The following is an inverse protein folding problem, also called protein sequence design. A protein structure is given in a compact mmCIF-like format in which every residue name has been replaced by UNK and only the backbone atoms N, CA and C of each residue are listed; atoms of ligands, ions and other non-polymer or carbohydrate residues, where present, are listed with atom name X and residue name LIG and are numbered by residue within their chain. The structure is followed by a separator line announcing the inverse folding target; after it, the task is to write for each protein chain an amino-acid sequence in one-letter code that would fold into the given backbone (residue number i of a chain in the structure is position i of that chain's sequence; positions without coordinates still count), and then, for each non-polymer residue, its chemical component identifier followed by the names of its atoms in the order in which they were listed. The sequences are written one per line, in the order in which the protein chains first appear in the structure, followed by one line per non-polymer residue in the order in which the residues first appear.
data_IF_806560535789
#
_entry.id   IF_806560535789
#
_cell.length_a   1.000
_cell.length_b   1.000
_cell.length_c   1.000
_cell.angle_alpha   90.00
_cell.angle_beta   90.00
_cell.angle_gamma   90.00
#
_symmetry.space_group_name_H-M   'P 1'
#
loop_
_entity.id
_entity.type
_entity.pdbx_description
1 polymer ?
#
# COMPACT_ATOMS: atom_id res chain seq x y z
N UNK A 1 -5.70 4.54 15.23
CA UNK A 1 -6.69 3.83 14.63
C UNK A 1 -6.48 2.96 13.68
N UNK A 2 -6.90 1.85 12.95
CA UNK A 2 -6.63 1.21 11.97
C UNK A 2 -8.54 0.47 11.59
N UNK A 3 -8.42 0.40 10.18
CA UNK A 3 -9.17 -0.43 9.64
C UNK A 3 -8.85 -2.04 8.53
N UNK A 4 -9.19 -2.85 9.21
CA UNK A 4 -8.90 -4.40 8.54
C UNK A 4 -10.30 -5.21 8.22
N UNK A 5 -9.74 -6.12 7.46
CA UNK A 5 -10.91 -7.61 7.44
C UNK A 5 -9.99 -8.46 7.55
N UNK A 6 -10.89 -10.01 7.24
CA UNK A 6 -10.53 -10.96 7.38
C UNK A 6 -9.89 -11.70 5.89
N UNK A 7 -8.76 -11.95 6.35
CA UNK A 7 -8.06 -13.30 5.39
C UNK A 7 -7.97 -14.53 6.09
N UNK A 8 -9.05 -15.53 5.52
CA UNK A 8 -8.90 -17.20 6.57
C UNK A 8 -9.01 -16.68 7.91
N UNK A 9 -8.15 -17.39 8.64
CA UNK A 9 -7.50 -17.27 10.17
C UNK A 9 -6.93 -16.07 10.44
N UNK A 10 -6.90 -14.94 9.78
CA UNK A 10 -5.96 -13.50 10.17
C UNK A 10 -7.14 -12.35 9.96
N UNK A 11 -6.85 -11.60 10.38
CA UNK A 11 -7.26 -10.10 10.05
C UNK A 11 -6.15 -9.37 9.51
N UNK A 12 -6.29 -8.73 8.56
CA UNK A 12 -5.31 -7.63 7.54
C UNK A 12 -5.54 -5.97 7.82
N UNK A 13 -5.00 -5.51 8.22
CA UNK A 13 -5.09 -3.76 7.84
C UNK A 13 -5.24 -3.56 6.39
N UNK A 14 -6.49 -2.98 6.55
CA UNK A 14 -6.65 -1.62 4.81
C UNK A 14 -6.29 -0.69 4.91
N UNK A 15 -6.30 -0.01 5.94
CA UNK A 15 -6.03 1.50 6.29
C UNK A 15 -5.33 1.75 8.01
N UNK A 16 -4.58 2.40 7.71
CA UNK A 16 -4.02 3.24 9.17
C UNK A 16 -4.22 4.38 9.86
N UNK A 17 -4.25 5.22 10.56
CA UNK A 17 -4.28 6.27 11.17
C UNK A 17 -3.88 6.41 12.12
N UNK A 18 -2.68 7.34 12.54
CA UNK A 18 -1.55 7.27 13.75
C UNK A 18 -1.68 8.58 14.30
N UNK A 19 -1.27 8.66 15.41
CA UNK A 19 -1.23 9.70 16.30
C UNK A 19 0.57 9.96 16.79
N UNK A 20 0.56 11.43 16.96
CA UNK A 20 2.03 11.66 16.76
C UNK A 20 3.27 10.77 17.64
N UNK A 21 2.69 9.75 18.74
CA UNK A 21 3.66 9.50 20.06
C UNK A 21 3.41 7.89 20.06
N UNK A 22 3.50 7.35 19.33
CA UNK A 22 2.78 5.60 19.50
C UNK A 22 3.90 4.83 19.18
N UNK A 23 4.64 4.17 20.02
CA UNK A 23 6.27 3.46 20.53
C UNK A 23 6.18 2.43 20.59
N UNK A 24 4.93 1.50 20.83
CA UNK A 24 4.99 0.25 20.37
C UNK A 24 4.21 -0.35 19.25
N UNK A 25 4.54 -1.60 18.91
CA UNK A 25 3.71 -1.94 17.26
C UNK A 25 3.47 -0.98 16.74
N UNK A 26 3.96 -1.03 15.16
CA UNK A 26 3.14 -0.07 13.75
C UNK A 26 2.96 -0.82 12.96
N UNK A 27 1.40 -1.00 12.86
CA UNK A 27 1.22 -1.76 11.66
C UNK A 27 0.69 -1.36 10.72
N UNK A 28 1.36 -1.61 9.25
CA UNK A 28 0.87 -0.89 8.48
C UNK A 28 -0.11 -1.76 7.47
N UNK A 29 -0.42 -0.95 6.29
CA UNK A 29 -1.48 -1.90 5.60
C UNK A 29 -0.75 -3.63 4.71
N UNK A 30 -1.52 -4.24 4.58
CA UNK A 30 -1.03 -5.73 4.47
C UNK A 30 -0.27 -6.33 5.82
N UNK A 31 -0.37 -5.90 6.88
CA UNK A 31 -0.08 -6.53 8.36
C UNK A 31 -1.55 -7.79 8.53
N UNK A 32 -0.88 -8.78 8.94
CA UNK A 32 -1.92 -9.71 8.88
C UNK A 32 -1.42 -9.86 11.07
N UNK A 33 -2.98 -10.33 11.03
CA UNK A 33 -2.89 -10.47 13.20
C UNK A 33 -3.52 -11.37 13.16
N UNK A 34 -3.65 -12.31 14.15
CA UNK A 34 -4.20 -13.76 14.74
C UNK A 34 -5.65 -13.22 14.93
N UNK A 35 -6.80 -13.83 14.69
CA UNK A 35 -7.96 -13.55 15.09
C UNK A 35 -8.14 -13.87 16.72
N UNK A 36 -8.08 -14.55 17.35
CA UNK A 36 -8.00 -15.00 18.44
C UNK A 36 -7.87 -14.14 19.45
N UNK A 37 -6.51 -13.75 19.66
CA UNK A 37 -5.49 -12.81 20.68
C UNK A 37 -5.89 -11.76 20.54
N UNK A 38 -6.50 -11.46 19.25
CA UNK A 38 -6.62 -9.43 18.96
C UNK A 38 -8.26 -9.05 18.99
N UNK A 39 -8.30 -7.98 19.73
CA UNK A 39 -9.74 -7.44 19.69
C UNK A 39 -10.42 -7.11 17.98
N UNK A 40 -9.59 -6.66 17.08
CA UNK A 40 -9.70 -7.21 15.96
C UNK A 40 -10.74 -8.31 15.05
N UNK A 41 -10.31 -9.37 15.58
CA UNK A 41 -10.26 -10.46 15.27
C UNK A 41 -11.53 -11.02 16.07
N UNK A 42 -11.57 -10.58 17.30
CA UNK A 42 -12.82 -11.17 17.97
C UNK A 42 -14.45 -10.20 17.69
N UNK A 43 -13.75 -9.04 17.55
CA UNK A 43 -14.82 -8.49 16.82
C UNK A 43 -15.17 -8.72 15.27
N UNK A 44 -14.22 -9.15 14.69
CA UNK A 44 -14.89 -9.65 12.83
C UNK A 44 -15.93 -11.28 13.51
N UNK A 45 -15.32 -12.07 14.50
CA UNK A 45 -15.91 -13.10 14.65
C UNK A 45 -17.09 -12.84 15.68
N UNK A 46 -17.74 -11.81 16.51
CA UNK A 46 -19.08 -11.82 17.02
C UNK A 46 -19.92 -10.98 16.01
N UNK A 47 -19.53 -10.47 15.38
CA UNK A 47 -20.52 -9.77 14.01
C UNK A 47 -20.74 -11.02 12.94
N UNK A 48 -19.88 -11.42 12.64
CA UNK A 48 -20.01 -12.79 11.47
C UNK A 48 -21.16 -13.52 11.72
N UNK A 49 -21.81 -13.89 10.26
CA UNK A 49 -23.23 -14.61 10.70
C UNK A 49 -22.88 -16.13 11.16
N UNK A 50 -24.16 -17.05 11.67
CA UNK A 50 -23.21 -18.28 12.34
C UNK A 50 -22.94 -18.80 10.73
N UNK A 51 -22.96 -18.61 9.34
CA UNK A 51 -23.12 -19.85 8.25
C UNK A 51 -21.26 -19.26 8.37
N UNK A 52 -20.76 -18.12 8.09
CA UNK A 52 -19.83 -17.77 7.55
C UNK A 52 -18.41 -18.37 9.21
N UNK A 53 -19.03 -18.04 10.42
CA UNK A 53 -18.37 -17.78 11.55
C UNK A 53 -18.19 -19.06 12.07
N UNK A 54 -18.87 -20.41 12.14
CA UNK A 54 -18.60 -21.48 12.68
C UNK A 54 -17.60 -22.41 11.78
N UNK A 55 -17.34 -22.24 10.20
CA UNK A 55 -16.46 -22.61 9.49
C UNK A 55 -15.02 -22.31 9.84
N UNK A 56 -14.67 -21.04 10.63
CA UNK A 56 -14.04 -20.56 10.94
C UNK A 56 -13.18 -20.78 12.17
N UNK A 57 -14.09 -20.77 13.03
CA UNK A 57 -14.28 -21.39 14.91
C UNK A 57 -13.62 -22.71 14.56
N UNK A 58 -13.94 -23.47 13.60
CA UNK A 58 -13.72 -25.25 13.79
C UNK A 58 -12.57 -25.23 12.94
N UNK A 59 -11.83 -24.18 12.59
CA UNK A 59 -10.37 -24.23 11.25
C UNK A 59 -9.47 -23.52 12.23
N UNK A 60 -9.91 -22.46 12.99
CA UNK A 60 -9.45 -21.71 14.30
C UNK A 60 -8.96 -22.97 15.30
N UNK A 61 -9.35 -23.79 15.91
CA UNK A 61 -9.84 -25.06 16.65
C UNK A 61 -8.44 -25.97 16.10
N UNK A 62 -8.71 -26.41 15.02
CA UNK A 62 -7.60 -27.44 14.00
C UNK A 62 -6.78 -27.52 14.11
N UNK A 63 -6.19 -25.68 13.29
CA UNK A 63 -4.81 -25.03 13.10
C UNK A 63 -4.20 -24.63 14.07
N UNK A 64 -4.64 -24.51 15.48
CA UNK A 64 -3.57 -24.80 16.47
C UNK A 64 -4.73 -24.72 17.86
N UNK A 65 -4.74 -25.82 18.66
CA UNK A 65 -5.12 -26.16 19.32
C UNK A 65 -4.82 -25.55 20.75
N UNK A 66 -3.85 -24.84 21.50
CA UNK A 66 -3.01 -24.46 21.98
C UNK A 66 -3.58 -23.29 22.18
N UNK A 67 -3.33 -22.61 21.27
CA UNK A 67 -3.85 -20.82 21.00
C UNK A 67 -5.50 -21.14 21.23
N UNK A 68 -6.09 -22.30 21.02
CA UNK A 68 -7.74 -22.47 20.74
C UNK A 68 -7.92 -22.50 22.11
N UNK A 69 -7.16 -23.01 23.31
CA UNK A 69 -7.18 -23.67 24.47
C UNK A 69 -7.06 -22.44 25.36
N UNK A 70 -5.91 -21.62 25.01
CA UNK A 70 -5.48 -19.94 25.58
C UNK A 70 -6.31 -19.31 25.49
N UNK A 71 -7.34 -18.68 24.52
CA UNK A 71 -8.16 -17.91 24.40
C UNK A 71 -9.43 -18.04 23.84
N UNK A 72 -10.06 -19.54 24.57
CA UNK A 72 -11.25 -19.48 24.43
C UNK A 72 -12.49 -18.47 25.19
N UNK A 73 -11.92 -18.95 26.28
CA UNK A 73 -12.71 -18.48 27.52
C UNK A 73 -12.48 -16.83 27.12
N UNK A 74 -11.86 -16.05 26.64
CA UNK A 74 -11.38 -14.69 25.72
C UNK A 74 -12.56 -14.51 25.05
N UNK A 75 -12.24 -15.16 24.33
CA UNK A 75 -13.47 -15.34 22.66
C UNK A 75 -15.24 -15.21 23.28
N UNK A 76 -15.28 -16.22 24.47
CA UNK A 76 -17.05 -16.32 25.04
C UNK A 76 -17.01 -14.71 25.96
N UNK A 77 -16.11 -14.02 26.49
CA UNK A 77 -16.26 -13.03 27.12
C UNK A 77 -16.22 -11.65 26.14
N UNK A 78 -15.55 -11.76 25.43
CA UNK A 78 -15.43 -10.37 24.21
C UNK A 78 -16.95 -11.08 23.59
N UNK A 79 -17.72 -11.88 23.23
CA UNK A 79 -18.94 -12.10 22.58
C UNK A 79 -19.89 -11.36 23.95
N UNK A 80 -19.88 -11.75 24.98
CA UNK A 80 -21.14 -11.12 25.98
C UNK A 80 -20.91 -9.57 26.17
N UNK A 81 -19.37 -8.97 26.05
CA UNK A 81 -19.17 -7.59 25.85
C UNK A 81 -19.69 -6.74 24.84
N UNK A 82 -19.21 -7.40 23.67
CA UNK A 82 -20.37 -7.46 22.31
C UNK A 82 -21.45 -6.87 22.57
N UNK A 83 -22.40 -7.75 23.10
CA UNK A 83 -23.62 -8.32 23.04
C UNK A 83 -23.98 -6.90 23.91
N UNK A 84 -23.27 -6.38 25.03
CA UNK A 84 -23.78 -5.51 25.86
C UNK A 84 -23.00 -3.95 25.17
N UNK A 85 -21.79 -3.83 24.82
CA UNK A 85 -20.97 -2.81 24.71
C UNK A 85 -21.23 -2.55 23.09
N UNK A 86 -21.03 -3.30 22.38
CA UNK A 86 -20.73 -2.97 21.00
C UNK A 86 -19.57 -3.19 20.64
N UNK A 87 -18.25 -3.67 21.43
CA UNK A 87 -17.26 -3.41 20.85
C UNK A 87 -16.28 -4.67 21.56
N UNK A 88 -15.09 -5.40 21.09
CA UNK A 88 -14.21 -5.58 22.08
C UNK A 88 -13.23 -5.45 22.16
N UNK A 89 -12.58 -6.01 23.53
CA UNK A 89 -11.03 -5.45 23.86
C UNK A 89 -10.78 -6.33 23.87
N UNK A 90 -9.00 -6.45 23.50
CA UNK A 90 -7.41 -7.38 23.88
C UNK A 90 -6.45 -6.20 24.76
N UNK A 91 -6.44 -7.09 25.99
CA UNK A 91 -5.40 -6.62 27.31
C UNK A 91 -4.27 -7.29 26.94
N UNK A 92 -3.64 -7.29 25.92
CA UNK A 92 -2.22 -7.92 25.62
C UNK A 92 -2.48 -9.30 25.94
N UNK A 93 -3.24 -10.30 25.26
CA UNK A 93 -3.48 -11.65 24.83
C UNK A 93 -2.72 -11.82 23.93
N UNK A 94 -1.84 -11.25 22.96
CA UNK A 94 -1.85 -10.95 21.69
C UNK A 94 -0.35 -10.88 21.67
N UNK A 95 0.32 -9.19 22.49
CA UNK A 95 1.58 -8.60 22.41
C UNK A 95 1.27 -8.21 23.64
N UNK A 96 2.06 -8.52 24.93
CA UNK A 96 1.91 -7.75 26.66
C UNK A 96 1.60 -6.86 26.24
N UNK A 97 2.67 -5.28 25.53
CA UNK A 97 2.62 -4.73 25.45
C UNK A 97 1.98 -3.75 24.85
N UNK A 98 0.79 -4.00 24.44
CA UNK A 98 -0.57 -3.80 23.24
C UNK A 98 -2.00 -3.88 23.93
N UNK A 99 -2.57 -2.73 24.42
CA UNK A 99 -3.97 -3.00 24.41
C UNK A 99 -4.61 -2.35 23.36
N UNK A 100 -6.37 -3.11 22.94
CA UNK A 100 -6.87 -2.55 21.72
C UNK A 100 -8.60 -2.65 22.22
N UNK A 101 -9.01 -1.86 21.71
CA UNK A 101 -10.21 -2.22 20.98
C UNK A 101 -10.62 -1.82 19.70
N UNK A 102 -11.86 -3.22 19.42
CA UNK A 102 -12.11 -2.96 18.43
C UNK A 102 -13.46 -2.71 18.12
N UNK A 103 -14.32 -2.42 16.95
CA UNK A 103 -15.96 -2.58 16.12
C UNK A 103 -15.82 -2.66 15.06
N UNK A 104 -16.91 -3.47 14.97
CA UNK A 104 -17.39 -4.22 13.41
C UNK A 104 -17.79 -3.30 12.85
N UNK A 105 -18.02 -2.72 11.97
CA UNK A 105 -19.02 -1.99 10.76
C UNK A 105 -20.08 -2.40 10.74
N UNK A 106 -21.31 -2.17 11.19
CA UNK A 106 -22.78 -2.76 11.39
C UNK A 106 -23.10 -3.28 9.69
N UNK A 107 -22.80 -2.32 8.59
CA UNK A 107 -23.42 -3.15 7.60
C UNK A 107 -21.78 -3.73 6.49
N UNK A 108 -22.08 -4.81 5.84
CA UNK A 108 -20.70 -5.34 4.88
C UNK A 108 -20.98 -4.23 4.17
N UNK A 109 -19.54 -3.67 3.48
CA UNK A 109 -19.46 -3.28 2.40
C UNK A 109 -18.23 -3.89 1.41
N UNK A 110 -18.69 -3.94 0.21
CA UNK A 110 -18.76 -4.86 -0.18
C UNK A 110 -18.60 -6.64 -0.60
N UNK A 111 -19.88 -6.71 0.53
CA UNK A 111 -19.74 -7.70 1.09
C UNK A 111 -18.67 -8.73 2.05
N UNK A 112 -17.83 -7.81 2.40
CA UNK A 112 -17.23 -7.60 3.76
C UNK A 112 -17.62 -7.21 4.94
N UNK A 113 -17.09 -7.89 6.37
CA UNK A 113 -17.24 -7.17 7.33
C UNK A 113 -15.71 -6.70 7.94
N UNK A 114 -15.96 -4.61 7.94
CA UNK A 114 -14.88 -4.09 8.10
C UNK A 114 -14.68 -4.06 9.26
N UNK A 115 -13.79 -3.70 10.27
CA UNK A 115 -13.45 -4.12 11.51
C UNK A 115 -13.07 -2.60 12.09
N UNK A 116 -13.13 -2.11 12.52
CA UNK A 116 -12.43 -0.05 13.14
C UNK A 116 -11.60 -1.24 14.44
N UNK A 117 -10.64 -1.17 14.35
CA UNK A 117 -9.39 -0.76 15.60
C UNK A 117 -8.42 -0.31 16.11
N UNK A 118 -8.12 0.34 17.55
CA UNK A 118 -7.54 1.26 18.17
C UNK A 118 -6.52 0.45 19.07
N UNK A 119 -5.22 0.41 18.81
CA UNK A 119 -4.38 -0.37 19.62
C UNK A 119 -3.74 1.10 20.10
N UNK A 120 -3.39 0.96 21.72
CA UNK A 120 -2.43 1.59 22.40
C UNK A 120 -1.71 1.11 23.42
N UNK A 121 -0.32 1.18 23.08
CA UNK A 121 0.57 0.55 24.33
C UNK A 121 0.28 0.63 25.59
N UNK A 122 0.38 -0.62 26.26
CA UNK A 122 -0.32 -0.78 27.74
C UNK A 122 1.06 0.09 28.63
N UNK A 123 2.43 0.63 28.16
CA UNK A 123 3.03 1.42 29.09
C UNK A 123 2.38 3.23 28.90
N UNK A 124 1.51 3.28 28.30
CA UNK A 124 0.23 4.34 28.85
C UNK A 124 -0.50 4.46 29.64
N UNK A 125 -0.39 3.85 30.23
CA UNK A 125 -0.94 2.74 31.23
C UNK A 125 -0.10 2.40 32.78
N UNK A 126 1.00 2.93 32.47
CA UNK A 126 2.34 2.53 33.77
C UNK A 126 2.98 1.77 32.94
N UNK A 127 4.46 2.24 33.18
CA UNK A 127 5.47 1.80 32.39
C UNK A 127 6.15 0.74 32.56
N UNK A 128 7.06 -0.18 32.02
CA UNK A 128 8.23 -0.08 30.23
C UNK A 128 8.54 -1.49 29.30
N UNK A 129 9.43 -0.99 28.37
CA UNK A 129 9.47 -1.68 27.44
C UNK A 129 9.82 -2.92 27.40
N UNK A 130 10.60 -3.70 26.46
CA UNK A 130 11.12 -4.64 24.90
C UNK A 130 10.54 -5.53 24.12
N UNK A 131 11.32 -4.95 23.08
CA UNK A 131 11.88 -5.79 21.72
C UNK A 131 11.31 -7.09 21.23
N UNK A 132 11.24 -6.85 19.51
CA UNK A 132 11.61 -7.63 18.84
C UNK A 132 12.03 -7.85 17.15
N UNK A 133 13.04 -8.41 17.08
CA UNK A 133 14.07 -8.46 15.79
C UNK A 133 13.57 -9.23 14.34
N UNK A 134 13.81 -8.98 13.13
CA UNK A 134 13.92 -9.94 11.95
C UNK A 134 14.38 -9.72 11.31
N UNK A 135 14.72 -11.21 11.31
CA UNK A 135 16.08 -11.80 10.00
C UNK A 135 15.31 -11.82 8.26
N UNK A 136 16.50 -11.59 7.75
CA UNK A 136 15.85 -11.71 6.13
C UNK A 136 17.44 -12.32 5.36
N UNK A 137 16.64 -12.41 3.70
CA UNK A 137 17.65 -12.78 2.87
C UNK A 137 17.12 -12.23 1.58
N UNK A 138 17.59 -12.06 0.55
CA UNK A 138 17.43 -11.22 -0.77
C UNK A 138 16.95 -12.12 -1.81
N UNK A 139 16.29 -10.95 -3.00
CA UNK A 139 15.43 -11.49 -3.75
C UNK A 139 16.68 -11.35 -5.35
N UNK A 140 16.31 -12.37 -6.53
CA UNK A 140 17.03 -12.52 -7.41
C UNK A 140 17.05 -11.25 -8.93
N UNK A 141 17.38 -11.62 -9.69
CA UNK A 141 17.42 -10.64 -11.06
C UNK A 141 16.27 -11.47 -12.01
N UNK A 142 15.71 -10.49 -13.08
CA UNK A 142 14.70 -10.89 -13.83
C UNK A 142 15.43 -11.63 -15.27
N UNK A 143 14.09 -12.70 -16.00
CA UNK A 143 14.63 -13.43 -16.55
C UNK A 143 14.06 -13.15 -17.90
N UNK A 144 15.29 -13.33 -18.84
CA UNK A 144 15.36 -13.84 -20.38
C UNK A 144 13.84 -14.40 -20.82
N UNK A 145 13.10 -13.97 -22.06
CA UNK A 145 12.02 -14.96 -22.47
C UNK A 145 12.20 -16.30 -23.54
N UNK A 146 13.47 -16.78 -23.31
CA UNK A 146 13.53 -18.47 -23.77
C UNK A 146 14.21 -19.26 -22.90
N UNK A 147 13.70 -19.29 -20.95
CA UNK A 147 14.98 -19.87 -20.29
C UNK A 147 14.22 -21.09 -20.08
N UNK A 148 14.58 -21.77 -20.02
CA UNK A 148 13.76 -23.06 -19.30
C UNK A 148 13.08 -23.21 -17.89
N UNK A 149 13.84 -22.72 -17.27
CA UNK A 149 14.09 -22.10 -15.85
C UNK A 149 12.48 -21.37 -15.68
N UNK A 150 12.09 -20.53 -16.64
CA UNK A 150 10.86 -19.38 -16.81
C UNK A 150 9.61 -20.55 -16.61
N UNK A 151 9.31 -20.25 -15.15
CA UNK A 151 7.84 -20.92 -14.55
C UNK A 151 6.87 -19.97 -15.41
N UNK A 152 6.52 -20.04 -16.64
CA UNK A 152 5.41 -19.49 -17.32
C UNK A 152 4.09 -19.31 -16.71
N UNK A 153 3.77 -20.81 -15.93
CA UNK A 153 2.22 -20.47 -15.32
C UNK A 153 1.99 -19.69 -14.22
N UNK A 154 3.30 -19.97 -13.35
CA UNK A 154 3.38 -18.79 -12.22
C UNK A 154 2.90 -17.21 -12.74
N UNK A 155 3.71 -16.84 -13.79
CA UNK A 155 3.74 -15.79 -14.82
C UNK A 155 2.38 -15.17 -14.61
N UNK A 156 1.72 -16.39 -15.40
CA UNK A 156 0.21 -16.28 -15.96
C UNK A 156 -0.44 -15.96 -14.81
N UNK A 157 0.03 -16.57 -13.64
CA UNK A 157 -1.17 -16.47 -12.61
C UNK A 157 -0.85 -15.34 -11.71
N UNK A 158 0.46 -14.20 -11.97
CA UNK A 158 0.56 -12.84 -11.63
C UNK A 158 -0.19 -11.77 -12.69
N UNK A 159 0.11 -12.20 -13.75
CA UNK A 159 -0.88 -11.50 -14.33
C UNK A 159 -2.38 -11.40 -14.56
N UNK A 160 -2.67 -12.31 -14.35
CA UNK A 160 -4.38 -12.07 -13.36
C UNK A 160 -4.49 -11.34 -12.93
N UNK A 161 -3.57 -11.08 -11.30
CA UNK A 161 -3.65 -10.61 -10.58
C UNK A 161 -3.21 -9.13 -10.65
N UNK A 162 -2.35 -8.63 -11.69
CA UNK A 162 -1.69 -7.28 -12.06
C UNK A 162 -3.51 -6.89 -13.28
N UNK A 163 -4.31 -7.94 -13.98
CA UNK A 163 -5.24 -7.08 -14.68
C UNK A 163 -5.94 -6.47 -14.10
N UNK A 164 -6.23 -5.84 -12.75
CA UNK A 164 -6.75 -5.07 -12.19
C UNK A 164 -6.43 -3.73 -12.54
N UNK A 165 -7.69 -2.65 -12.16
CA UNK A 165 -7.09 -1.70 -12.51
C UNK A 165 -7.86 -0.29 -11.57
N UNK A 166 -7.47 1.00 -11.00
CA UNK A 166 -7.89 1.12 -9.93
C UNK A 166 -9.55 1.61 -10.41
N UNK A 167 -10.13 1.50 -9.32
CA UNK A 167 -12.01 1.52 -9.37
C UNK A 167 -12.49 0.54 -9.98
N UNK A 168 -11.89 -0.43 -10.51
CA UNK A 168 -12.49 -2.07 -10.88
C UNK A 168 -12.16 -2.80 -10.24
N UNK A 169 -13.44 -3.14 -9.15
CA UNK A 169 -13.60 -4.20 -8.08
C UNK A 169 -13.88 -5.62 -8.94
N UNK A 170 -14.39 -5.76 -9.80
CA UNK A 170 -15.11 -7.13 -10.24
C UNK A 170 -14.15 -7.04 -11.35
N UNK A 171 -14.03 -8.61 -11.63
CA UNK A 171 -13.27 -9.12 -13.62
C UNK A 171 -14.14 -10.45 -13.54
N UNK A 172 -14.64 -11.03 -15.00
CA UNK A 172 -14.96 -12.05 -14.90
C UNK A 172 -13.61 -12.60 -15.98
N UNK A 173 -13.73 -14.06 -16.30
CA UNK A 173 -12.97 -15.15 -16.88
C UNK A 173 -12.75 -14.50 -18.47
N UNK A 174 -13.49 -13.81 -19.20
CA UNK A 174 -14.10 -13.14 -20.36
C UNK A 174 -12.67 -11.96 -20.43
N UNK A 175 -12.72 -11.06 -19.65
CA UNK A 175 -11.99 -9.56 -19.23
C UNK A 175 -10.98 -10.07 -19.22
N UNK A 176 -10.41 -11.17 -18.00
CA UNK A 176 -9.12 -12.18 -17.91
C UNK A 176 -8.41 -12.35 -18.92
N UNK A 177 -8.89 -12.86 -19.95
CA UNK A 177 -8.74 -13.79 -21.26
C UNK A 177 -8.39 -12.78 -22.13
N UNK A 178 -9.05 -11.69 -22.65
CA UNK A 178 -9.04 -10.20 -23.10
C UNK A 178 -7.63 -9.61 -22.40
N UNK A 179 -6.97 -9.19 -21.13
CA UNK A 179 -6.22 -8.55 -20.68
C UNK A 179 -4.97 -9.26 -20.98
N UNK A 180 -4.93 -10.39 -20.62
CA UNK A 180 -3.36 -11.42 -20.23
C UNK A 180 -3.73 -12.17 -21.60
N UNK A 181 -4.68 -12.11 -22.48
CA UNK A 181 -4.21 -12.87 -23.94
C UNK A 181 -4.12 -14.40 -23.66
N UNK A 182 -4.54 -14.81 -22.81
CA UNK A 182 -4.64 -16.74 -22.24
C UNK A 182 -5.89 -17.07 -22.75
N UNK A 183 -5.49 -18.56 -23.00
CA UNK A 183 -7.40 -19.11 -23.20
C UNK A 183 -7.98 -18.71 -22.19
N UNK A 184 -9.47 -19.55 -22.00
CA UNK A 184 -10.67 -19.58 -21.58
C UNK A 184 -10.34 -20.36 -20.14
N UNK A 185 -9.81 -21.84 -20.91
CA UNK A 185 -9.08 -23.22 -19.94
C UNK A 185 -8.01 -22.71 -18.84
N UNK A 186 -7.08 -21.72 -19.50
CA UNK A 186 -6.53 -21.54 -18.51
C UNK A 186 -6.69 -20.72 -17.94
N UNK A 187 -7.33 -19.25 -17.73
CA UNK A 187 -7.61 -18.24 -17.06
C UNK A 187 -8.74 -18.81 -15.86
N UNK A 188 -9.96 -19.90 -16.56
CA UNK A 188 -10.46 -20.31 -15.46
C UNK A 188 -9.69 -21.52 -14.56
N UNK A 189 -8.72 -22.55 -14.95
CA UNK A 189 -7.80 -23.04 -13.85
C UNK A 189 -6.71 -21.96 -12.59
N UNK A 190 -6.41 -20.56 -13.07
CA UNK A 190 -5.89 -20.55 -13.06
C UNK A 190 -6.61 -19.38 -11.91
N UNK A 191 -8.00 -18.72 -12.21
CA UNK A 191 -8.22 -18.40 -11.16
C UNK A 191 -9.53 -19.15 -10.27
N UNK A 192 -9.14 -20.19 -10.67
CA UNK A 192 -9.70 -21.05 -9.27
C UNK A 192 -8.40 -21.38 -9.03
N UNK A 193 -7.39 -21.80 -8.90
CA UNK A 193 -5.77 -21.53 -7.92
C UNK A 193 -5.77 -20.62 -7.28
N UNK A 194 -6.08 -19.56 -7.69
CA UNK A 194 -5.52 -17.87 -6.53
C UNK A 194 -7.51 -17.74 -6.00
N UNK A 195 -8.72 -18.31 -6.20
CA UNK A 195 -9.41 -18.66 -5.37
C UNK A 195 -9.07 -19.41 -4.24
N UNK A 196 -9.18 -20.61 -4.64
CA UNK A 196 -8.32 -22.12 -3.33
C UNK A 196 -7.50 -21.08 -2.85
N UNK A 197 -6.25 -20.38 -3.09
CA UNK A 197 -5.35 -19.74 -2.33
C UNK A 197 -5.65 -18.63 -1.59
N UNK A 198 -6.66 -18.15 -1.99
CA UNK A 198 -7.55 -17.11 -1.19
C UNK A 198 -6.86 -15.63 -1.68
N UNK A 199 -6.41 -15.32 -2.70
CA UNK A 199 -5.70 -13.87 -3.49
C UNK A 199 -6.39 -13.67 -4.27
N UNK A 200 -8.02 -14.64 -5.05
CA UNK A 200 -9.37 -13.92 -5.56
C UNK A 200 -10.20 -14.34 -4.59
N UNK A 201 -11.24 -13.91 -5.02
CA UNK A 201 -12.84 -13.84 -4.08
C UNK A 201 -13.85 -14.16 -4.99
N UNK A 202 -14.69 -15.16 -5.26
CA UNK A 202 -15.48 -15.49 -5.98
C UNK A 202 -17.28 -14.31 -5.65
N UNK A 203 -17.19 -13.79 -6.38
CA UNK A 203 -18.35 -12.99 -6.54
C UNK A 203 -19.76 -14.08 -6.89
N UNK A 204 -20.56 -14.69 -5.88
CA UNK A 204 -21.88 -16.15 -6.22
C UNK A 204 -22.63 -15.09 -7.53
N UNK A 205 -23.10 -13.47 -7.05
CA UNK A 205 -24.12 -13.20 -7.92
C UNK A 205 -23.92 -12.86 -9.53
N UNK A 206 -22.42 -12.34 -9.90
CA UNK A 206 -21.86 -12.02 -11.00
C UNK A 206 -21.39 -12.87 -11.52
N UNK A 207 -21.12 -13.56 -10.94
CA UNK A 207 -20.33 -14.93 -11.50
C UNK A 207 -18.82 -14.46 -12.34
N UNK A 208 -18.22 -13.21 -10.81
CA UNK A 208 -17.10 -12.55 -11.21
C UNK A 208 -15.61 -12.82 -10.15
N UNK A 209 -14.81 -12.21 -10.34
CA UNK A 209 -13.49 -12.07 -9.34
C UNK A 209 -13.15 -11.04 -9.09
N UNK A 210 -12.68 -10.63 -7.19
CA UNK A 210 -12.55 -9.59 -6.30
C UNK A 210 -10.90 -10.22 -5.79
N UNK A 211 -10.41 -9.20 -5.79
CA UNK A 211 -8.63 -9.46 -4.90
C UNK A 211 -9.34 -9.74 -3.75
N UNK A 212 -8.31 -10.89 -2.78
CA UNK A 212 -8.56 -10.80 -1.67
C UNK A 212 -7.74 -10.07 -1.23
N UNK A 213 -7.99 -9.71 0.37
CA UNK A 213 -6.73 -9.16 1.37
C UNK A 213 -5.65 -10.10 1.16
N UNK A 214 -4.94 -11.01 0.84
CA UNK A 214 -3.61 -11.76 0.84
C UNK A 214 -2.65 -10.73 0.09
N UNK A 215 -3.26 -10.61 -0.87
CA UNK A 215 -2.36 -9.33 -2.11
C UNK A 215 -1.46 -8.36 -1.14
N UNK A 216 -2.67 -7.76 -0.06
CA UNK A 216 -1.94 -6.61 0.41
C UNK A 216 -0.53 -7.33 1.68
N UNK A 217 -0.83 -8.62 2.09
CA UNK A 217 0.08 -8.76 3.01
C UNK A 217 1.45 -9.48 2.14
N UNK A 218 1.40 -9.67 0.83
CA UNK A 218 2.58 -9.52 0.10
C UNK A 218 3.33 -8.37 0.30
N UNK A 219 2.61 -7.42 -0.14
CA UNK A 219 3.73 -6.45 -0.08
C UNK A 219 3.98 -5.53 1.21
N UNK A 220 3.69 -5.83 2.39
CA UNK A 220 3.93 -5.68 3.75
C UNK A 220 5.47 -5.61 3.92
N UNK A 221 5.90 -6.74 3.78
CA UNK A 221 7.27 -6.73 4.52
C UNK A 221 8.56 -6.07 3.94
N UNK A 222 8.27 -5.57 2.47
CA UNK A 222 8.47 -4.74 1.88
C UNK A 222 8.66 -3.45 2.37
N UNK A 223 7.35 -2.64 2.46
CA UNK A 223 6.85 -1.73 3.45
C UNK A 223 7.16 -1.39 4.75
N UNK A 224 7.39 -2.69 5.35
CA UNK A 224 7.59 -2.77 7.09
C UNK A 224 9.69 -2.29 6.83
N UNK A 225 9.92 -3.00 6.19
CA UNK A 225 11.78 -2.73 5.96
C UNK A 225 12.00 -1.01 5.60
N UNK A 226 10.90 -0.56 5.07
CA UNK A 226 11.36 0.79 4.57
C UNK A 226 11.46 1.79 6.15
N UNK A 227 12.59 1.69 6.83
CA UNK A 227 12.87 3.00 7.67
C UNK A 227 12.50 4.17 7.24
N UNK A 228 12.71 4.92 6.09
CA UNK A 228 12.50 6.17 5.52
C UNK A 228 11.05 6.37 5.80
N UNK A 229 10.24 5.58 5.58
CA UNK A 229 8.32 5.70 5.58
C UNK A 229 7.84 6.64 6.73
N UNK A 230 9.29 5.90 8.10
CA UNK A 230 8.65 6.14 9.20
C UNK A 230 8.96 7.60 9.51
N UNK A 231 10.43 8.05 9.14
CA UNK A 231 10.49 9.36 9.33
C UNK A 231 10.18 10.26 8.23
N UNK A 232 9.96 10.32 7.01
CA UNK A 232 9.23 11.14 6.33
C UNK A 232 7.67 11.27 6.68
N UNK A 233 6.86 10.15 6.52
CA UNK A 233 5.29 10.42 7.12
C UNK A 233 5.31 11.55 8.08
N UNK A 234 5.96 11.63 9.20
CA UNK A 234 5.36 13.09 10.26
C UNK A 234 5.67 14.60 8.91
N UNK A 235 6.88 14.57 8.47
CA UNK A 235 6.84 15.95 7.66
C UNK A 235 6.17 15.89 6.51
N UNK A 236 5.99 14.67 5.88
CA UNK A 236 4.89 14.75 4.69
C UNK A 236 3.43 15.15 5.02
N UNK A 237 3.11 14.49 6.20
CA UNK A 237 1.57 15.60 6.85
C UNK A 237 1.64 16.72 7.09
N UNK A 238 2.42 17.35 7.56
CA UNK A 238 3.19 18.65 7.99
C UNK A 238 2.45 19.50 6.56
N UNK A 239 2.99 18.95 5.76
CA UNK A 239 3.82 19.68 4.56
C UNK A 239 2.26 19.46 3.80
N UNK A 240 1.57 18.39 3.26
CA UNK A 240 0.48 18.43 2.94
C UNK A 240 -0.96 19.04 3.45
N UNK A 241 -0.46 19.03 4.83
CA UNK A 241 -1.70 19.60 5.63
C UNK A 241 -1.35 21.45 5.59
N UNK A 242 -0.65 22.06 5.23
CA UNK A 242 -0.21 23.19 4.89
C UNK A 242 -0.58 23.69 3.85
N UNK A 243 -0.39 22.81 2.65
CA UNK A 243 -0.76 23.00 1.09
C UNK A 243 -1.65 23.02 0.84
N UNK A 244 -2.61 21.98 1.67
CA UNK A 244 -3.70 21.14 1.40
C UNK A 244 -4.04 20.26 0.22
N UNK A 245 -3.22 19.25 0.32
CA UNK A 245 -2.81 18.69 -1.03
C UNK A 245 -2.20 17.53 -0.70
N UNK A 246 -1.43 16.59 -1.42
CA UNK A 246 -0.95 15.24 -0.98
C UNK A 246 0.55 15.04 -1.28
N UNK A 247 1.17 14.68 -0.33
CA UNK A 247 2.93 14.07 -0.54
C UNK A 247 2.62 12.84 -0.58
N UNK A 248 3.83 12.04 -1.35
CA UNK A 248 4.06 10.84 -1.62
C UNK A 248 5.33 10.87 -1.63
N UNK A 249 5.60 9.37 -0.88
CA UNK A 249 7.10 8.97 -1.50
C UNK A 249 6.77 7.58 -2.18
N UNK A 250 7.90 7.65 -3.50
CA UNK A 250 7.67 6.90 -4.82
C UNK A 250 9.05 6.02 -4.87
N UNK A 251 9.01 4.72 -5.06
CA UNK A 251 10.13 4.02 -5.99
C UNK A 251 10.11 3.85 -7.56
N UNK A 252 11.26 3.17 -8.28
CA UNK A 252 10.87 2.48 -9.40
C UNK A 252 10.23 1.82 -9.09
N UNK A 253 9.85 0.97 -9.87
CA UNK A 253 9.86 -0.54 -10.73
C UNK A 253 9.44 -0.48 -12.14
N UNK A 254 10.23 -1.00 -12.24
CA UNK A 254 10.39 -1.43 -14.06
C UNK A 254 10.29 -0.01 -14.46
N UNK A 255 9.43 0.65 -15.32
CA UNK A 255 8.94 1.29 -15.93
C UNK A 255 7.78 2.60 -15.51
N UNK A 256 7.55 1.98 -14.10
CA UNK A 256 6.72 3.04 -13.71
C UNK A 256 7.70 3.42 -12.18
N UNK A 257 6.51 4.17 -11.22
CA UNK A 257 6.91 4.92 -9.88
C UNK A 257 6.17 4.20 -9.41
N UNK A 258 6.25 3.78 -7.87
CA UNK A 258 5.27 2.74 -6.86
C UNK A 258 5.30 3.64 -6.20
N UNK A 259 4.04 4.29 -5.65
CA UNK A 259 4.14 5.30 -4.28
C UNK A 259 3.67 4.04 -3.01
N UNK A 260 4.84 4.33 -2.16
CA UNK A 260 5.60 3.61 -0.88
C UNK A 260 4.71 4.39 0.56
N UNK A 261 3.78 5.63 0.26
CA UNK A 261 3.82 6.23 1.43
C UNK A 261 3.28 7.59 1.22
N UNK A 262 1.82 7.90 1.52
CA UNK A 262 1.11 8.70 0.77
C UNK A 262 0.38 9.16 2.28
N UNK A 263 0.87 10.87 2.80
CA UNK A 263 0.04 11.63 3.42
C UNK A 263 -0.73 12.63 2.81
N UNK A 264 -1.96 12.75 3.09
CA UNK A 264 -3.08 13.62 2.45
C UNK A 264 -3.80 15.16 3.26
N UNK A 265 -3.97 16.25 3.27
CA UNK A 265 -4.61 16.83 3.97
C UNK A 265 -6.01 16.36 3.87
N UNK A 266 -6.38 16.76 5.27
CA UNK A 266 -7.72 16.79 5.30
C UNK A 266 -9.01 17.13 4.71
N UNK A 267 -8.28 18.65 3.64
CA UNK A 267 -9.24 19.38 3.35
C UNK A 267 -9.14 18.83 1.96
N UNK A 268 -8.16 18.02 1.35
CA UNK A 268 -7.47 17.92 -0.16
C UNK A 268 -8.84 17.86 -0.68
N UNK A 269 -9.46 18.44 -2.12
CA UNK A 269 -10.42 18.04 -2.83
C UNK A 269 -10.01 17.19 -3.61
N UNK A 270 -8.72 17.07 -3.29
CA UNK A 270 -8.32 16.07 -5.18
C UNK A 270 -8.00 14.62 -4.24
N UNK A 271 -8.89 13.37 -5.30
CA UNK A 271 -8.47 12.04 -5.19
C UNK A 271 -7.33 11.92 -5.80
N UNK A 272 -5.65 11.59 -4.96
CA UNK A 272 -4.48 11.26 -5.01
C UNK A 272 -4.32 9.55 -5.07
N UNK A 273 -3.38 8.91 -5.83
CA UNK A 273 -3.02 8.23 -5.91
C UNK A 273 -2.53 7.51 -4.37
N UNK A 274 -2.84 6.46 -4.11
CA UNK A 274 -2.30 6.31 -2.81
C UNK A 274 -0.89 4.99 -2.63
N UNK A 275 -0.70 4.46 -1.61
CA UNK A 275 0.15 3.23 -1.66
C UNK A 275 0.28 2.32 -2.26
N UNK A 276 0.87 1.59 -3.05
CA UNK A 276 0.87 1.04 -4.50
C UNK A 276 0.26 1.16 -5.51
N UNK A 277 -0.14 2.66 -5.60
CA UNK A 277 -0.07 3.20 -7.24
C UNK A 277 0.69 2.95 -8.07
N UNK A 278 0.74 2.72 -9.19
CA UNK A 278 1.77 2.56 -9.99
C UNK A 278 1.59 3.98 -11.09
N UNK A 279 2.28 4.41 -11.22
CA UNK A 279 2.75 6.03 -12.15
C UNK A 279 3.19 5.85 -13.15
N UNK A 280 2.74 6.84 -14.42
CA UNK A 280 3.83 6.46 -15.63
C UNK A 280 5.37 7.60 -15.52
N UNK A 281 6.35 7.18 -16.05
CA UNK A 281 7.69 8.12 -15.53
C UNK A 281 7.68 8.77 -16.62
N UNK A 282 6.98 9.00 -17.99
CA UNK A 282 6.91 9.78 -18.87
C UNK A 282 5.90 11.54 -18.63
N UNK A 283 4.89 11.20 -18.24
CA UNK A 283 3.74 11.88 -17.93
C UNK A 283 4.26 12.97 -16.70
N UNK A 284 4.22 12.03 -15.58
CA UNK A 284 4.28 12.16 -13.98
C UNK A 284 5.27 13.05 -13.47
N UNK A 285 5.02 13.53 -12.89
CA UNK A 285 6.49 14.79 -12.02
C UNK A 285 7.51 13.62 -11.20
N UNK A 286 6.80 12.49 -10.38
CA UNK A 286 7.81 11.76 -10.11
C UNK A 286 8.70 10.99 -10.77
N UNK A 287 8.32 10.94 -11.89
CA UNK A 287 9.05 9.96 -12.82
C UNK A 287 10.00 10.58 -13.76
N UNK A 288 9.84 11.88 -14.05
CA UNK A 288 10.41 12.85 -14.51
C UNK A 288 11.70 13.09 -13.77
N UNK A 289 11.34 13.46 -12.28
CA UNK A 289 12.22 13.74 -11.35
C UNK A 289 13.41 12.26 -11.25
N UNK A 290 12.30 10.88 -11.35
CA UNK A 290 13.20 9.81 -11.26
C UNK A 290 14.11 9.50 -12.62
N UNK A 291 13.65 10.04 -13.91
CA UNK A 291 15.04 9.81 -14.92
C UNK A 291 15.53 11.22 -14.99
N UNK A 292 15.43 12.17 -14.29
CA UNK A 292 16.77 13.06 -14.31
C UNK A 292 17.32 13.05 -13.31
N UNK A 293 16.88 12.07 -12.22
CA UNK A 293 18.65 11.57 -10.62
C UNK A 293 19.48 10.64 -10.90
N UNK A 294 18.25 9.40 -12.25
CA UNK A 294 18.88 8.32 -11.86
C UNK A 294 20.14 8.13 -12.69
N UNK A 295 21.09 7.36 -12.77
CA UNK A 295 22.37 6.85 -13.52
C UNK A 295 22.33 6.78 -14.87
N UNK A 296 23.28 7.59 -15.54
CA UNK A 296 22.83 7.37 -17.12
C UNK A 296 22.62 6.34 -18.19
N UNK A 297 23.61 4.91 -17.27
CA UNK A 297 22.98 3.39 -17.53
C UNK A 297 21.83 2.86 -17.67
N UNK A 298 21.33 3.40 -15.94
CA UNK A 298 19.87 2.74 -15.15
C UNK A 298 18.57 3.24 -16.35
N UNK A 299 19.29 4.53 -16.39
CA UNK A 299 18.20 5.83 -17.03
C UNK A 299 18.16 5.66 -18.53
N UNK A 300 19.11 5.33 -19.26
CA UNK A 300 19.33 4.72 -20.81
C UNK A 300 18.41 3.37 -21.30
N UNK A 301 18.65 2.80 -20.07
CA UNK A 301 17.79 1.23 -20.24
C UNK A 301 16.68 1.29 -19.70
N UNK A 302 15.54 2.29 -19.03
CA UNK A 302 14.41 3.00 -18.58
C UNK A 302 13.71 3.04 -20.26
N UNK A 303 14.90 4.31 -21.03
CA UNK A 303 13.90 5.04 -21.39
C UNK A 303 14.08 3.94 -22.79
N UNK A 304 14.86 3.13 -22.95
CA UNK A 304 14.31 1.99 -24.23
C UNK A 304 13.58 1.15 -24.02
N UNK A 305 13.50 0.70 -22.54
CA UNK A 305 12.06 -0.02 -22.33
C UNK A 305 10.45 0.70 -22.55
N UNK A 306 10.48 1.90 -21.91
CA UNK A 306 9.78 3.07 -22.19
C UNK A 306 9.19 3.08 -23.45
N UNK A 307 10.59 3.22 -24.69
CA UNK A 307 10.46 3.40 -26.26
C UNK A 307 9.56 2.32 -26.70
N UNK A 308 9.91 1.04 -26.26
CA UNK A 308 9.60 -0.26 -26.88
C UNK A 308 7.98 -0.24 -26.60
N UNK A 309 7.62 -0.58 -24.62
CA UNK A 309 6.09 -0.39 -24.60
C UNK A 309 5.13 1.19 -25.47
N UNK A 310 5.52 2.08 -25.25
CA UNK A 310 5.00 2.94 -25.88
C UNK A 310 5.56 3.94 -26.88
N UNK A 311 5.99 3.56 -27.94
CA UNK A 311 6.41 4.54 -29.14
C UNK A 311 5.65 5.99 -28.83
N UNK A 312 4.94 6.40 -29.25
CA UNK A 312 3.75 7.08 -29.14
C UNK A 312 4.16 8.33 -27.97
N UNK A 313 4.07 7.62 -27.08
CA UNK A 313 4.20 8.23 -26.48
C UNK A 313 5.48 8.94 -25.53
N UNK A 314 6.35 8.19 -26.04
CA UNK A 314 7.98 8.26 -25.76
C UNK A 314 7.96 9.74 -26.71
N UNK A 315 7.50 9.53 -28.09
CA UNK A 315 8.10 10.79 -29.04
C UNK A 315 7.20 11.60 -28.67
N UNK A 316 6.34 11.99 -28.00
CA UNK A 316 5.77 12.84 -27.64
C UNK A 316 6.57 13.80 -26.82
N UNK A 317 6.99 12.83 -25.22
CA UNK A 317 7.67 13.23 -24.60
C UNK A 317 9.37 13.41 -24.50
N UNK A 318 9.97 12.74 -26.16
CA UNK A 318 11.64 12.82 -26.20
C UNK A 318 12.26 14.57 -26.37
N UNK A 319 11.30 14.85 -27.36
CA UNK A 319 12.10 16.95 -27.24
C UNK A 319 11.98 17.33 -25.99
N UNK A 320 11.23 17.25 -24.96
CA UNK A 320 11.44 17.78 -23.35
C UNK A 320 12.81 17.00 -23.28
N UNK A 321 13.13 16.18 -22.74
CA UNK A 321 13.83 15.52 -21.75
C UNK A 321 15.11 16.51 -21.44
N UNK A 322 16.08 16.76 -22.50
CA UNK A 322 17.27 17.78 -22.75
C UNK A 322 16.43 18.92 -21.72
N UNK A 323 15.44 19.85 -21.69
CA UNK A 323 15.16 20.64 -21.74
C UNK A 323 14.43 20.33 -19.88
N UNK A 324 14.23 19.20 -19.94
CA UNK A 324 13.99 18.79 -17.91
C UNK A 324 14.60 18.71 -17.09
N UNK A 325 16.24 17.95 -18.09
CA UNK A 325 16.94 18.12 -17.13
C UNK A 325 18.09 19.31 -17.25
N UNK A 326 18.18 20.41 -17.83
CA UNK A 326 18.33 21.50 -17.53
C UNK A 326 17.06 22.00 -16.71
N UNK A 327 16.01 21.96 -16.20
CA UNK A 327 15.22 22.90 -15.49
C UNK A 327 15.35 22.46 -14.08
N UNK A 328 15.48 20.60 -13.84
CA UNK A 328 16.03 19.67 -12.90
C UNK A 328 17.49 20.41 -12.17
N UNK A 329 18.68 20.60 -13.20
CA UNK A 329 20.12 20.58 -12.55
C UNK A 329 19.87 22.25 -11.94
N UNK A 330 19.17 23.16 -12.82
CA UNK A 330 18.99 24.67 -12.09
C UNK A 330 17.97 24.78 -10.69
N UNK A 331 16.74 23.57 -10.89
CA UNK A 331 15.73 24.36 -9.98
C UNK A 331 15.80 22.72 -8.98
N UNK A 332 16.37 21.76 -9.06
CA UNK A 332 16.15 20.89 -7.98
C UNK A 332 14.99 19.82 -7.71
N UNK A 333 14.08 20.19 -8.70
CA UNK A 333 12.32 19.59 -9.05
C UNK A 333 11.81 19.52 -10.63
N UNK A 334 11.48 19.04 -10.47
CA UNK A 334 10.35 18.44 -11.90
C UNK A 334 9.14 18.63 -11.71
N UNK A 335 8.27 18.69 -12.19
CA UNK A 335 6.82 19.38 -12.65
C UNK A 335 5.72 18.82 -13.39
N UNK A 336 4.47 18.49 -13.09
CA UNK A 336 3.69 17.92 -14.15
C UNK A 336 2.70 19.44 -13.66
N UNK A 337 1.98 19.44 -15.30
CA UNK A 337 1.31 20.49 -15.52
C UNK A 337 -0.26 20.40 -15.89
N UNK A 338 -0.43 19.14 -15.37
CA UNK A 338 -1.73 18.25 -16.02
C UNK A 338 -1.52 17.53 -17.16
N UNK A 339 -0.55 17.05 -17.69
CA UNK A 339 -0.45 16.39 -18.92
C UNK A 339 -0.65 15.18 -18.30
N UNK A 340 -0.93 14.01 -17.39
CA UNK A 340 -1.31 12.80 -16.67
C UNK A 340 -2.64 13.26 -15.92
N UNK A 341 -3.31 14.40 -15.84
CA UNK A 341 -4.75 14.11 -14.74
C UNK A 341 -4.58 15.91 -14.83
N UNK A 342 -5.44 16.36 -15.69
CA UNK A 342 -5.84 17.98 -16.36
C UNK A 342 -6.35 18.50 -15.05
N UNK A 343 -6.75 18.29 -13.55
CA UNK A 343 -7.32 18.39 -12.64
C UNK A 343 -6.39 18.23 -11.39
N UNK A 344 -4.93 18.31 -11.89
CA UNK A 344 -4.15 17.91 -10.63
C UNK A 344 -2.97 18.82 -11.53
N UNK A 345 -2.12 19.70 -10.70
CA UNK A 345 -0.41 20.05 -10.68
C UNK A 345 0.36 19.30 -9.78
N UNK A 346 1.31 18.37 -10.20
CA UNK A 346 2.55 17.75 -9.19
C UNK A 346 3.81 18.30 -9.41
N UNK A 347 4.46 18.52 -8.16
CA UNK A 347 5.83 18.80 -8.01
C UNK A 347 7.32 17.80 -7.36
N UNK A 348 7.64 17.48 -7.63
CA UNK A 348 8.70 16.23 -7.58
C UNK A 348 9.83 16.24 -6.74
N UNK A 349 10.75 16.19 -5.75
CA UNK A 349 12.21 16.17 -5.49
C UNK A 349 13.05 15.11 -5.24
N UNK A 350 13.71 14.54 -5.97
CA UNK A 350 14.31 13.59 -5.69
C UNK A 350 15.53 13.42 -4.36
N UNK A 351 15.24 12.53 -3.81
CA UNK A 351 16.37 12.29 -2.40
C UNK A 351 17.80 12.42 -3.09
N UNK A 352 18.93 13.15 -2.45
CA UNK A 352 20.26 13.26 -3.10
C UNK A 352 21.27 12.20 -2.90
N UNK A 353 20.78 11.06 -2.37
CA UNK A 353 21.21 10.17 -2.67
C UNK A 353 20.22 8.47 -2.51
N UNK A 354 20.86 7.37 -3.03
CA UNK A 354 19.71 6.26 -3.28
C UNK A 354 19.61 5.78 -1.77
N UNK A 355 18.42 5.25 -1.33
CA UNK A 355 18.48 4.66 0.11
C UNK A 355 18.06 2.89 -0.45
N UNK A 356 18.77 2.40 0.71
CA UNK A 356 18.63 1.00 0.22
C UNK A 356 18.83 0.23 -1.59
N UNK A 357 19.71 0.99 -1.92
CA UNK A 357 19.66 0.94 -3.37
C UNK A 357 18.95 1.53 -4.40
N UNK A 358 18.22 1.95 -4.27
CA UNK A 358 16.81 2.95 -4.52
C UNK A 358 16.71 4.45 -4.88
N UNK A 359 16.42 4.62 -5.74
CA UNK A 359 16.27 6.36 -5.81
C UNK A 359 14.84 6.34 -5.36
N UNK A 360 14.36 7.00 -4.04
CA UNK A 360 13.42 7.76 -3.90
C UNK A 360 12.92 9.11 -4.20
N UNK A 361 11.73 9.17 -4.34
CA UNK A 361 11.14 10.55 -4.58
C UNK A 361 9.99 11.19 -4.02
N UNK A 362 9.86 12.00 -3.45
CA UNK A 362 9.50 13.18 -3.19
C UNK A 362 8.33 13.35 -4.40
N UNK A 363 6.88 13.48 -3.86
CA UNK A 363 6.15 14.14 -4.98
C UNK A 363 4.97 14.41 -4.02
N UNK A 364 4.58 15.63 -4.69
CA UNK A 364 3.18 16.36 -3.75
C UNK A 364 1.79 16.86 -5.28
N UNK A 365 0.96 16.30 -5.11
CA UNK A 365 -0.36 16.96 -5.64
C UNK A 365 -1.30 17.35 -5.18
N UNK A 366 -1.39 19.01 -5.62
CA UNK A 366 -2.48 19.59 -5.51
C UNK A 366 -3.53 19.65 -6.51
N UNK A 367 -4.38 20.80 -6.35
CA UNK A 367 -5.53 20.87 -7.41
C UNK A 367 -4.88 21.76 -8.01
N UNK A 368 -5.45 21.61 -9.85
CA UNK A 368 -5.68 22.52 -10.40
C UNK A 368 -6.08 23.76 -10.56
N UNK A 369 -7.98 23.62 -9.99
CA UNK A 369 -8.38 24.76 -9.72
C UNK A 369 -8.49 25.15 -8.82
N UNK A 370 -8.07 25.47 -8.10
CA UNK A 370 -7.94 26.01 -6.76
C UNK A 370 -7.25 27.06 -6.98
N UNK A 371 -6.20 27.47 -7.44
CA UNK A 371 -4.92 28.19 -8.07
C UNK A 371 -4.46 27.95 -9.50
N UNK A 372 -3.86 29.33 -10.20
CA UNK A 372 -2.53 29.19 -11.22
C UNK A 372 -1.46 28.69 -10.61
N UNK A 373 -0.80 27.84 -11.59
CA UNK A 373 0.30 26.71 -12.10
C UNK A 373 1.77 27.73 -11.14
N UNK A 374 1.77 29.06 -11.58
CA UNK A 374 3.05 29.65 -10.93
C UNK A 374 2.52 30.09 -9.57
N UNK A 375 1.83 30.10 -8.91
CA UNK A 375 1.57 30.53 -7.74
C UNK A 375 1.25 29.11 -6.39
N UNK A 376 1.00 28.02 -7.12
CA UNK A 376 1.44 26.72 -6.70
C UNK A 376 2.60 26.47 -6.73
N UNK A 377 3.38 26.78 -7.66
CA UNK A 377 5.14 26.39 -7.38
C UNK A 377 5.89 26.86 -6.33
N UNK A 378 5.28 28.28 -6.37
CA UNK A 378 5.98 29.08 -5.32
C UNK A 378 5.85 28.54 -3.92
N UNK A 379 4.45 28.36 -4.08
CA UNK A 379 4.19 27.28 -2.70
C UNK A 379 4.68 26.37 -2.01
N UNK A 380 4.24 25.80 -2.96
CA UNK A 380 5.24 23.63 -2.97
C UNK A 380 6.44 23.47 -2.98
N UNK A 381 6.88 23.98 -3.55
CA UNK A 381 8.26 23.36 -4.12
C UNK A 381 9.66 23.83 -3.02
N UNK A 382 9.60 24.84 -2.11
CA UNK A 382 10.37 25.26 -1.00
C UNK A 382 10.20 24.49 0.30
N UNK A 383 9.09 24.19 0.42
CA UNK A 383 8.30 22.92 1.65
C UNK A 383 8.56 21.77 1.04
N UNK A 384 8.54 21.33 -0.16
CA UNK A 384 9.23 19.90 -0.71
C UNK A 384 10.44 19.75 -0.93
N UNK A 385 11.28 20.74 -0.85
CA UNK A 385 13.04 20.50 -0.92
C UNK A 385 13.56 20.69 0.97
N UNK A 386 13.01 21.58 1.00
CA UNK A 386 12.93 21.11 3.15
C UNK A 386 12.81 19.98 3.24
N UNK A 387 11.51 19.12 3.33
CA UNK A 387 11.09 18.04 3.87
C UNK A 387 12.04 16.79 3.25
N UNK A 388 12.53 17.14 1.92
CA UNK A 388 14.46 16.57 1.70
C UNK A 388 15.04 16.45 1.60
N UNK A 389 15.23 17.75 2.08
CA UNK A 389 16.69 17.67 3.26
C UNK A 389 16.56 17.55 4.41
N UNK A 390 15.35 17.43 4.97
CA UNK A 390 15.12 17.49 6.68
C UNK A 390 15.38 15.42 6.88
N UNK A 391 14.47 15.04 5.89
CA UNK A 391 14.42 13.68 5.55
C UNK A 391 15.88 12.91 5.42
N UNK A 392 16.95 13.86 4.61
CA UNK A 392 17.85 13.16 4.41
C UNK A 392 19.06 12.96 6.09
N UNK A 393 18.46 14.74 6.29
CA UNK A 393 19.46 14.93 7.76
C UNK A 393 19.08 13.83 8.87
N UNK A 394 17.75 13.07 8.92
CA UNK A 394 17.19 12.44 9.66
C UNK A 394 17.96 11.10 9.52
N UNK A 395 18.42 10.92 8.25
CA UNK A 395 18.89 9.27 7.86
C UNK A 395 20.01 9.23 8.22
N UNK A 396 20.92 10.26 8.77
CA UNK A 396 22.39 10.51 8.88
C UNK A 396 22.82 10.74 7.26
N UNK A 397 22.19 11.18 5.96
CA UNK A 397 23.09 10.97 4.81
C UNK A 397 23.73 12.33 4.58
N UNK A 398 23.27 13.41 5.81
CA UNK A 398 24.07 15.24 5.47
C UNK A 398 24.01 15.36 6.96
#
# INVERSE_FOLDING_TARGET
GSLGLRDRLQMVYVETSRGHDAIAFRPDIGASLPMLPTAIGRAWLCQASPGEREPVLAALRASDAEQWQAHAAALDAAARDFATLGFCLSRGEWQRDVHAVAVPMRAEIDGEILVFNCGAPSARMTCDASQVTPRGTPVADEPDTGDRQFATTLAHGIDILLAYRPGESLLGNKEFAQRTGQSRPAVARLTHTLTVLGYLRRDAAQAKYRLGAPVLSLGYPLLASMHIRQIARPLMKELADRIGGAVSLGMRDRTQMIYVETARSTDSLVVTPDIGAALPMLTTAIGKAWLCKAPAEERESVLNRLRLQDPDAFLRFQPQLSRLRLDFEAKGYCVNRGEWRSDVYAFAVPLFRPVDSQWLIFNCGVSAQARPFATREREVTPGLLDLARNVERLLGMR
#
